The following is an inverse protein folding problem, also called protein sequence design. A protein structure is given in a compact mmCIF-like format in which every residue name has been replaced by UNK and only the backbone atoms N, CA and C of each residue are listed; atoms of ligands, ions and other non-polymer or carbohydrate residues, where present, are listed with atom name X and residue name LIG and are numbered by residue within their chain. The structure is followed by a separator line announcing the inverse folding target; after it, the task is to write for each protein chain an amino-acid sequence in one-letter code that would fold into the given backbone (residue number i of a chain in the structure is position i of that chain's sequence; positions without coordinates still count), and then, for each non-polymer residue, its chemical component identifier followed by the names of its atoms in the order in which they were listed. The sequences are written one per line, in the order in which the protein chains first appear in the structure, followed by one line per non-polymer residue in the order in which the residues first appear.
data_IF_538525553402
#
_entry.id   IF_538525553402
#
_cell.length_a   1.000
_cell.length_b   1.000
_cell.length_c   1.000
_cell.angle_alpha   90.00
_cell.angle_beta   90.00
_cell.angle_gamma   90.00
#
_symmetry.space_group_name_H-M   'P 1'
#
loop_
_entity.id
_entity.type
_entity.pdbx_description
1 polymer ?
#
# COMPACT_ATOMS: atom_id res chain seq x y z
N UNK A 1 -12.67 -1.00 13.45
CA UNK A 1 -11.50 -1.09 12.45
C UNK A 1 -11.07 0.14 11.93
N UNK A 2 -9.77 -0.63 11.51
CA UNK A 2 -9.23 0.38 10.10
C UNK A 2 -9.48 -0.86 8.94
N UNK A 3 -9.49 -0.01 7.98
CA UNK A 3 -10.13 -1.10 6.65
C UNK A 3 -8.45 -1.38 6.12
N UNK A 4 -8.03 -0.52 6.19
CA UNK A 4 -6.46 -1.16 5.78
C UNK A 4 -5.76 -2.07 6.10
N UNK A 5 -6.11 -2.13 7.75
CA UNK A 5 -5.05 -3.44 8.26
C UNK A 5 -6.03 -4.44 7.93
N UNK A 6 -7.61 -4.35 7.96
CA UNK A 6 -8.20 -5.65 8.08
C UNK A 6 -8.03 -6.39 6.54
N UNK A 7 -7.60 -5.91 5.36
CA UNK A 7 -7.20 -6.05 4.20
C UNK A 7 -5.73 -6.07 4.25
N UNK A 8 -4.87 -6.87 5.35
CA UNK A 8 -3.39 -6.74 5.18
C UNK A 8 -2.74 -6.13 4.95
N UNK A 9 -3.08 -4.85 5.00
CA UNK A 9 -2.06 -3.64 5.10
C UNK A 9 -1.67 -3.31 6.41
N UNK A 10 -1.62 -3.80 7.45
CA UNK A 10 -1.46 -3.62 8.85
C UNK A 10 0.31 -3.16 9.34
N UNK A 11 1.09 -3.84 7.88
CA UNK A 11 2.65 -3.09 8.14
C UNK A 11 2.79 -1.84 7.09
N UNK A 12 1.51 -1.23 6.76
CA UNK A 12 2.03 -0.01 6.38
C UNK A 12 1.94 1.14 7.31
N UNK A 13 2.64 2.18 6.87
CA UNK A 13 2.95 3.50 7.40
C UNK A 13 1.68 4.43 6.31
N UNK A 14 0.80 4.99 7.45
CA UNK A 14 -0.09 5.75 6.52
C UNK A 14 0.45 7.14 6.47
N UNK A 15 0.58 8.13 5.67
CA UNK A 15 0.62 9.26 5.49
C UNK A 15 -0.30 10.17 4.87
N UNK A 16 -0.52 11.79 4.86
CA UNK A 16 -1.43 12.26 3.82
C UNK A 16 -0.32 13.77 3.94
N UNK A 17 0.48 14.44 2.84
CA UNK A 17 1.07 15.52 2.61
C UNK A 17 -0.21 16.46 1.20
N UNK A 18 -0.81 16.33 0.64
CA UNK A 18 -1.83 16.72 -0.28
C UNK A 18 -3.08 16.30 -0.27
N UNK A 19 -4.37 17.23 -0.23
CA UNK A 19 -5.72 16.82 -0.50
C UNK A 19 -6.17 15.83 -1.35
N UNK A 20 -6.64 14.76 -1.11
CA UNK A 20 -6.94 14.14 -1.92
C UNK A 20 -6.04 12.95 -2.74
N UNK A 21 -4.89 12.86 -1.63
CA UNK A 21 -3.29 11.65 -1.79
C UNK A 21 -3.08 11.28 -0.81
N UNK A 22 -3.39 9.70 -0.42
CA UNK A 22 -2.99 9.00 0.55
C UNK A 22 -1.97 8.41 0.26
N UNK A 23 -0.56 8.62 0.84
CA UNK A 23 0.82 7.72 0.82
C UNK A 23 0.39 6.94 1.75
N UNK A 24 1.31 5.17 0.81
CA UNK A 24 1.87 4.21 2.16
C UNK A 24 2.97 3.96 1.83
N UNK A 25 3.44 3.50 2.94
CA UNK A 25 4.93 3.09 2.86
C UNK A 25 5.08 1.38 3.36
N UNK A 26 5.15 0.08 2.99
CA UNK A 26 4.98 -0.92 3.70
C UNK A 26 6.13 -1.56 3.99
N UNK A 27 6.28 -2.55 4.96
CA UNK A 27 7.30 -3.16 5.11
C UNK A 27 6.79 -4.24 5.12
N UNK A 28 7.21 -5.04 3.98
CA UNK A 28 6.55 -6.04 3.45
C UNK A 28 7.92 -7.56 3.24
N UNK A 29 7.76 -8.57 4.01
CA UNK A 29 7.94 -9.92 3.40
C UNK A 29 7.14 -10.57 1.74
N UNK A 30 7.94 -10.37 1.11
CA UNK A 30 7.45 -11.28 0.29
C UNK A 30 8.63 -11.83 -0.58
N UNK A 31 8.29 -13.32 -1.72
CA UNK A 31 9.31 -13.79 -2.55
C UNK A 31 10.49 -12.87 -3.36
N UNK A 32 9.74 -11.88 -4.17
CA UNK A 32 10.40 -11.18 -4.38
C UNK A 32 10.00 -9.42 -4.51
N UNK A 33 10.68 -8.69 -4.38
CA UNK A 33 10.05 -7.05 -4.74
C UNK A 33 8.59 -7.24 -5.47
N UNK A 34 8.41 -7.34 -6.63
CA UNK A 34 7.54 -7.81 -7.44
C UNK A 34 6.63 -8.12 -6.71
N UNK A 35 6.15 -9.36 -6.00
CA UNK A 35 5.19 -9.70 -5.42
C UNK A 35 5.00 -9.34 -4.29
N UNK A 36 5.88 -8.32 -3.56
CA UNK A 36 5.47 -7.69 -2.41
C UNK A 36 4.73 -6.57 -3.35
N UNK A 37 4.65 -5.37 -4.28
CA UNK A 37 4.25 -4.57 -4.67
C UNK A 37 2.54 -5.49 -5.66
N UNK A 38 3.15 -6.47 -6.13
CA UNK A 38 1.29 -6.82 -6.30
C UNK A 38 0.67 -6.86 -5.74
N UNK A 39 1.02 -7.91 -3.93
CA UNK A 39 -0.06 -7.65 -2.91
C UNK A 39 -0.20 -6.81 -2.26
N UNK A 40 0.55 -5.90 -2.29
CA UNK A 40 0.31 -4.36 -1.55
C UNK A 40 -0.56 -4.01 -2.37
N UNK A 41 -0.63 -3.42 -4.01
CA UNK A 41 -1.56 -3.17 -4.36
C UNK A 41 -3.17 -3.92 -4.87
N UNK A 42 -2.82 -5.13 -4.28
CA UNK A 42 -4.35 -5.84 -4.40
C UNK A 42 -4.88 -5.60 -3.19
N UNK A 43 -4.17 -5.31 -1.98
CA UNK A 43 -4.74 -5.10 -0.56
C UNK A 43 -5.36 -4.01 -0.52
N UNK A 44 -4.93 -2.73 -1.02
CA UNK A 44 -4.76 -1.60 -1.23
C UNK A 44 -6.27 -1.31 -1.67
N UNK A 45 -6.40 -2.05 -2.72
CA UNK A 45 -7.97 -1.68 -3.60
C UNK A 45 -9.30 -2.46 -3.19
N UNK A 46 -8.89 -3.51 -2.49
CA UNK A 46 -9.96 -3.79 -1.59
C UNK A 46 -10.35 -2.78 -0.20
N UNK A 47 -9.11 -2.51 0.02
CA UNK A 47 -9.37 -1.28 1.94
C UNK A 47 -10.00 -0.58 1.15
N UNK A 48 -9.86 0.07 -0.18
CA UNK A 48 -10.05 1.62 -0.49
C UNK A 48 -10.47 1.56 -1.39
N UNK A 49 -11.66 1.31 -2.30
CA UNK A 49 -12.59 0.92 -3.45
C UNK A 49 -12.35 1.93 -4.11
N UNK A 50 -12.15 1.88 -5.65
CA UNK A 50 -11.97 2.92 -6.67
C UNK A 50 -10.66 4.08 -6.55
N UNK A 51 -9.91 3.77 -5.40
CA UNK A 51 -8.50 4.23 -5.87
C UNK A 51 -7.73 3.94 -6.89
N UNK A 52 -6.58 5.00 -7.15
CA UNK A 52 -6.15 5.34 -8.42
C UNK A 52 -4.78 5.15 -7.84
N UNK A 53 -3.55 3.92 -8.33
CA UNK A 53 -1.89 4.25 -8.05
C UNK A 53 -1.60 5.54 -8.91
N UNK A 54 -1.02 6.86 -8.36
CA UNK A 54 -0.61 8.20 -9.14
C UNK A 54 0.90 7.43 -9.42
N UNK A 55 1.58 6.85 -8.36
CA UNK A 55 3.19 6.81 -8.23
C UNK A 55 3.49 5.73 -7.42
N UNK A 56 4.75 4.92 -8.13
CA UNK A 56 5.11 3.60 -6.71
C UNK A 56 6.61 3.89 -6.96
N UNK A 57 7.40 3.42 -5.74
CA UNK A 57 8.77 3.73 -5.12
C UNK A 57 9.04 2.11 -4.61
N UNK A 58 9.73 1.66 -5.37
CA UNK A 58 10.71 0.40 -4.45
C UNK A 58 12.34 1.07 -4.30
N UNK A 59 12.65 1.01 -2.75
CA UNK A 59 13.88 0.85 -2.70
C UNK A 59 14.27 -0.73 -2.98
N UNK A 60 15.38 -0.77 -3.18
CA UNK A 60 16.35 -1.93 -3.18
C UNK A 60 17.89 -1.38 -2.56
N UNK A 61 17.54 -1.32 -1.16
CA UNK A 61 18.74 -1.23 -0.76
C UNK A 61 19.36 -2.66 -0.42
#
# INVERSE_FOLDING_TARGET
MNRLAEEGCDDALVGVGQPGRLALEFVREAPSAHDAIEGVIEDVRRAVPNTRLIEQLSRHD
#
